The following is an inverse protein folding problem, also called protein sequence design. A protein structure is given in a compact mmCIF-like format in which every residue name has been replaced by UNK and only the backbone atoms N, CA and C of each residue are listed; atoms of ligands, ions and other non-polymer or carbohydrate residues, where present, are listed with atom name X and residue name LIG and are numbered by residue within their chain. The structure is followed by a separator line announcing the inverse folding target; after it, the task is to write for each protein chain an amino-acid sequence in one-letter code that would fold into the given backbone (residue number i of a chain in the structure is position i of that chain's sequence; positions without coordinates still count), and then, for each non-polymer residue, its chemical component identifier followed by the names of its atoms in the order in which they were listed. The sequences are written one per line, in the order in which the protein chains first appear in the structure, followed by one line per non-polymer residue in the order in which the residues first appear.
data_IF_550984251716
#
_entry.id   IF_550984251716
#
_cell.length_a   1.000
_cell.length_b   1.000
_cell.length_c   1.000
_cell.angle_alpha   90.00
_cell.angle_beta   90.00
_cell.angle_gamma   90.00
#
_symmetry.space_group_name_H-M   'P 1'
#
loop_
_entity.id
_entity.type
_entity.pdbx_description
1 polymer ?
#
# COMPACT_ATOMS: atom_id res chain seq x y z
N UNK A 1 30.51 -33.03 -14.28
CA UNK A 1 30.06 -33.28 -13.35
C UNK A 1 28.91 -32.23 -12.93
N UNK A 2 27.82 -32.83 -13.73
CA UNK A 2 26.15 -31.70 -13.36
C UNK A 2 25.73 -32.25 -12.16
N UNK A 3 25.99 -31.61 -11.06
CA UNK A 3 25.17 -31.69 -9.87
C UNK A 3 23.62 -31.49 -9.97
N UNK A 4 23.13 -33.26 -9.75
CA UNK A 4 21.60 -32.67 -10.31
C UNK A 4 21.09 -32.23 -8.78
N UNK A 5 20.28 -31.17 -8.21
CA UNK A 5 19.93 -30.54 -7.49
C UNK A 5 18.81 -31.52 -7.08
N UNK A 6 18.49 -31.63 -5.37
CA UNK A 6 17.41 -32.84 -4.94
C UNK A 6 15.91 -31.90 -5.26
N UNK A 7 15.58 -33.21 -6.41
CA UNK A 7 14.53 -33.66 -6.77
C UNK A 7 13.14 -33.39 -5.29
N UNK A 8 12.02 -32.45 -5.20
CA UNK A 8 11.13 -32.09 -4.24
C UNK A 8 10.15 -32.56 -4.54
N UNK A 9 9.26 -32.70 -3.50
CA UNK A 9 8.31 -33.78 -3.27
C UNK A 9 7.15 -33.25 -4.43
N UNK A 10 6.30 -33.75 -5.22
CA UNK A 10 5.45 -33.65 -6.64
C UNK A 10 4.39 -32.66 -5.64
N UNK A 11 3.83 -31.49 -6.57
CA UNK A 11 3.04 -30.63 -5.90
C UNK A 11 1.63 -31.34 -5.96
N UNK A 12 1.02 -31.18 -4.29
CA UNK A 12 -0.11 -31.84 -4.30
C UNK A 12 -1.14 -31.55 -4.90
N UNK A 13 -1.67 -30.45 -5.47
CA UNK A 13 -2.32 -30.14 -6.33
C UNK A 13 -2.56 -30.49 -7.79
N UNK A 14 -1.61 -30.49 -8.74
CA UNK A 14 -0.53 -30.94 -9.95
C UNK A 14 -0.06 -32.17 -10.11
N UNK A 15 0.37 -32.59 -9.20
CA UNK A 15 1.35 -34.06 -9.50
C UNK A 15 2.50 -33.09 -10.49
N UNK A 16 3.03 -31.93 -10.57
CA UNK A 16 4.05 -31.09 -11.32
C UNK A 16 5.27 -31.85 -10.38
N UNK A 17 6.58 -32.29 -10.68
CA UNK A 17 7.71 -32.34 -10.20
C UNK A 17 8.36 -31.23 -10.12
N UNK A 18 8.89 -30.63 -8.92
CA UNK A 18 9.51 -29.39 -8.74
C UNK A 18 10.85 -29.76 -7.85
N UNK A 19 11.44 -28.65 -8.23
CA UNK A 19 13.10 -28.76 -7.04
C UNK A 19 12.53 -28.04 -5.90
N UNK A 20 13.61 -28.58 -5.05
CA UNK A 20 13.09 -28.30 -3.64
C UNK A 20 13.06 -27.07 -3.10
N UNK A 21 13.95 -26.29 -3.76
CA UNK A 21 14.28 -24.71 -3.33
C UNK A 21 12.94 -23.23 -4.07
N UNK A 22 12.08 -24.61 -5.00
CA UNK A 22 10.63 -23.32 -5.31
C UNK A 22 9.64 -23.47 -4.33
N UNK A 23 9.33 -22.13 -4.11
CA UNK A 23 8.84 -21.46 -3.10
C UNK A 23 6.81 -22.26 -3.67
N UNK A 24 6.82 -22.16 -4.74
CA UNK A 24 5.50 -22.21 -5.73
C UNK A 24 5.87 -23.47 -6.71
N UNK A 25 4.55 -24.03 -6.93
CA UNK A 25 4.55 -25.21 -8.73
C UNK A 25 4.72 -24.39 -9.28
N UNK A 26 5.71 -24.25 -10.31
CA UNK A 26 6.10 -24.12 -11.46
C UNK A 26 4.85 -24.18 -12.67
N UNK A 27 4.01 -24.88 -12.01
CA UNK A 27 2.50 -25.60 -13.27
C UNK A 27 1.60 -24.90 -12.92
N UNK A 28 0.96 -24.92 -11.22
CA UNK A 28 -0.57 -24.95 -11.19
C UNK A 28 -0.43 -23.74 -9.73
N UNK A 29 0.76 -23.15 -9.36
CA UNK A 29 1.42 -22.31 -8.37
C UNK A 29 1.08 -22.10 -7.14
N UNK A 30 0.62 -23.39 -6.59
CA UNK A 30 -0.09 -23.80 -5.31
C UNK A 30 1.39 -23.49 -4.61
N UNK A 31 1.59 -22.95 -3.37
CA UNK A 31 2.33 -22.82 -2.37
C UNK A 31 2.56 -24.58 -2.20
N UNK A 32 4.29 -24.22 -2.23
CA UNK A 32 5.11 -25.87 -1.74
C UNK A 32 5.75 -25.15 -0.77
N UNK A 33 6.35 -24.33 -0.33
CA UNK A 33 7.51 -23.73 0.96
C UNK A 33 7.52 -22.18 1.20
N UNK A 34 6.52 -22.48 2.24
CA UNK A 34 6.83 -21.56 3.21
C UNK A 34 8.68 -20.38 3.70
N UNK A 35 8.84 -19.38 3.37
CA UNK A 35 10.25 -18.63 3.83
C UNK A 35 9.66 -18.06 4.68
N UNK A 36 10.83 -18.56 5.92
CA UNK A 36 10.37 -17.58 7.27
C UNK A 36 10.38 -15.82 7.21
N UNK A 37 9.94 -15.18 7.86
CA UNK A 37 9.69 -13.41 7.64
C UNK A 37 11.05 -12.81 8.45
N UNK A 38 11.60 -13.86 9.16
CA UNK A 38 13.12 -13.32 10.40
C UNK A 38 14.18 -13.78 9.46
N UNK A 39 14.10 -15.20 8.92
CA UNK A 39 15.63 -15.92 8.56
C UNK A 39 15.56 -16.16 7.14
N UNK A 40 14.39 -15.91 6.46
CA UNK A 40 14.38 -16.65 5.26
C UNK A 40 14.68 -18.32 4.81
N UNK A 41 14.24 -18.85 5.95
CA UNK A 41 14.29 -19.92 5.71
C UNK A 41 13.16 -21.16 5.23
N UNK A 42 13.43 -21.85 4.06
CA UNK A 42 12.28 -22.15 3.19
C UNK A 42 11.72 -23.82 3.96
N UNK A 43 10.55 -24.23 4.14
CA UNK A 43 10.27 -25.21 4.56
C UNK A 43 8.67 -25.71 4.38
N UNK A 44 8.36 -27.13 4.60
CA UNK A 44 7.35 -27.51 3.80
C UNK A 44 5.79 -26.47 4.72
N UNK A 45 5.98 -26.51 5.69
CA UNK A 45 4.84 -26.20 6.85
C UNK A 45 5.18 -24.39 6.89
N UNK A 46 4.09 -23.63 7.12
CA UNK A 46 3.82 -22.74 8.06
C UNK A 46 4.02 -22.79 9.39
N UNK A 47 3.51 -21.57 10.19
CA UNK A 47 3.57 -21.81 11.53
C UNK A 47 4.95 -21.07 12.42
N UNK A 48 5.81 -22.04 13.02
CA UNK A 48 7.11 -22.03 13.63
C UNK A 48 8.02 -22.35 13.00
N UNK A 49 8.79 -21.47 12.53
CA UNK A 49 10.16 -21.58 11.95
C UNK A 49 11.01 -22.80 12.28
N UNK A 50 11.34 -23.63 11.54
CA UNK A 50 12.55 -24.59 12.26
C UNK A 50 14.17 -24.66 12.48
N UNK A 51 14.49 -23.39 11.46
CA UNK A 51 15.69 -22.51 12.04
C UNK A 51 15.71 -21.63 12.85
N UNK A 52 15.05 -20.58 13.19
CA UNK A 52 15.09 -19.50 14.15
C UNK A 52 14.08 -19.40 15.27
N UNK A 53 12.80 -20.37 14.80
CA UNK A 53 11.96 -21.03 15.95
C UNK A 53 11.05 -19.53 16.03
N UNK A 54 10.89 -18.51 15.12
CA UNK A 54 9.67 -17.62 15.06
C UNK A 54 8.22 -18.06 14.91
N UNK A 55 7.16 -18.02 15.24
CA UNK A 55 5.81 -18.00 14.68
C UNK A 55 5.16 -16.97 13.77
N UNK A 56 4.91 -17.36 12.76
CA UNK A 56 4.37 -16.51 11.57
C UNK A 56 3.66 -15.87 11.77
N UNK A 57 2.45 -16.54 12.73
CA UNK A 57 1.27 -15.33 13.11
C UNK A 57 1.68 -14.26 14.53
N UNK A 58 2.89 -14.64 15.03
CA UNK A 58 3.40 -14.02 15.99
C UNK A 58 3.69 -13.09 15.42
N UNK A 59 4.29 -13.27 14.24
CA UNK A 59 5.07 -11.89 14.09
C UNK A 59 5.28 -11.14 13.12
N UNK A 60 3.85 -11.28 12.75
CA UNK A 60 2.51 -10.86 11.49
C UNK A 60 1.80 -9.65 12.37
N UNK A 61 1.55 -10.18 13.47
CA UNK A 61 0.62 -9.48 14.70
C UNK A 61 1.93 -8.69 14.71
N UNK A 62 3.11 -8.96 15.39
CA UNK A 62 3.81 -7.87 16.37
C UNK A 62 4.08 -6.95 15.07
N UNK A 63 4.41 -7.19 13.47
CA UNK A 63 4.41 -6.01 12.63
C UNK A 63 3.39 -5.28 12.04
N UNK A 64 1.72 -5.86 12.51
CA UNK A 64 1.03 -4.74 12.59
C UNK A 64 0.67 -3.98 13.84
N UNK A 65 0.89 -4.64 14.23
CA UNK A 65 0.95 -3.56 15.97
C UNK A 65 2.03 -2.26 15.69
N UNK A 66 3.21 -2.51 15.30
CA UNK A 66 4.49 -1.34 15.09
C UNK A 66 3.89 -0.35 14.04
N UNK A 67 2.95 -1.07 12.76
CA UNK A 67 2.59 -0.48 11.75
C UNK A 67 1.51 0.69 12.24
N UNK A 68 0.59 0.32 13.27
CA UNK A 68 -0.73 1.54 13.74
C UNK A 68 0.15 1.76 14.46
N UNK A 69 1.09 1.43 15.46
CA UNK A 69 1.97 2.60 16.47
C UNK A 69 2.02 3.84 15.98
N UNK A 70 2.75 4.02 14.67
CA UNK A 70 3.98 4.32 13.81
C UNK A 70 2.76 5.20 13.10
N UNK A 71 1.52 4.53 12.23
CA UNK A 71 0.45 5.57 12.08
C UNK A 71 -0.04 6.79 12.85
N UNK A 72 -0.64 5.90 14.02
CA UNK A 72 -0.73 6.75 15.52
C UNK A 72 0.04 8.21 15.47
N UNK A 73 1.23 7.74 15.83
CA UNK A 73 2.37 8.46 16.22
C UNK A 73 2.55 9.85 15.32
N UNK A 74 2.59 9.40 13.33
CA UNK A 74 2.57 10.34 12.49
C UNK A 74 1.31 11.25 12.36
N UNK A 75 0.02 10.63 12.67
CA UNK A 75 -1.44 11.41 13.13
C UNK A 75 -1.57 12.44 14.12
N UNK A 76 -1.27 11.62 15.50
CA UNK A 76 -0.91 12.87 16.27
C UNK A 76 -1.10 14.14 16.43
N UNK A 77 -2.27 15.21 16.61
CA UNK A 77 -1.63 16.54 16.40
C UNK A 77 -0.16 16.97 16.91
N UNK A 78 0.77 17.74 16.36
CA UNK A 78 1.82 18.41 17.13
C UNK A 78 1.11 19.66 17.39
N UNK A 79 1.11 19.39 19.05
CA UNK A 79 0.45 20.34 19.61
C UNK A 79 2.00 21.36 19.93
N UNK A 80 1.97 22.52 19.84
CA UNK A 80 3.13 23.28 19.90
C UNK A 80 3.02 23.57 21.32
N UNK A 81 4.72 23.70 21.37
CA UNK A 81 5.01 23.66 22.98
C UNK A 81 4.36 24.82 23.43
N UNK A 82 4.31 26.19 22.77
CA UNK A 82 3.37 27.24 22.81
C UNK A 82 2.08 26.87 23.28
N UNK A 83 1.29 25.87 22.49
CA UNK A 83 -0.14 25.76 22.97
C UNK A 83 -0.03 25.06 24.27
N UNK A 84 1.00 23.92 24.75
CA UNK A 84 1.00 23.42 25.71
C UNK A 84 1.58 24.37 26.89
N UNK A 85 1.94 25.43 27.28
CA UNK A 85 2.81 26.33 27.94
C UNK A 85 1.58 27.32 27.98
N UNK A 86 0.59 27.78 27.23
CA UNK A 86 -0.43 28.48 27.17
C UNK A 86 -2.06 27.83 28.29
N UNK A 87 -1.70 26.55 27.79
CA UNK A 87 -2.55 25.46 28.67
C UNK A 87 -2.03 25.73 30.24
N UNK A 88 -0.98 24.66 30.16
CA UNK A 88 -0.72 24.97 31.32
C UNK A 88 -0.53 26.30 32.11
N UNK A 89 -0.20 27.59 31.08
CA UNK A 89 -0.06 28.69 31.46
C UNK A 89 -1.37 29.40 32.36
N UNK A 90 -2.76 28.97 31.42
CA UNK A 90 -4.04 29.45 31.66
C UNK A 90 -4.20 28.46 33.00
N UNK A 91 -4.18 27.47 32.92
CA UNK A 91 -4.30 26.32 34.34
C UNK A 91 -3.87 26.64 35.29
N UNK A 92 -2.73 27.27 35.76
CA UNK A 92 -1.83 27.92 36.52
C UNK A 92 -2.63 29.10 36.99
N UNK A 93 -2.70 29.93 36.27
CA UNK A 93 -3.58 31.22 36.11
C UNK A 93 -4.66 31.35 36.69
N UNK A 94 -5.69 30.28 36.67
CA UNK A 94 -6.68 29.71 36.72
C UNK A 94 -7.20 29.39 38.22
N UNK A 95 -6.09 28.76 38.70
CA UNK A 95 -5.43 27.97 39.85
C UNK A 95 -4.99 29.16 40.84
N UNK A 96 -4.27 30.03 40.40
CA UNK A 96 -3.51 31.18 41.01
C UNK A 96 -4.74 32.35 40.96
N UNK A 97 -5.78 32.70 40.24
CA UNK A 97 -6.82 33.10 40.22
C UNK A 97 -7.41 33.48 41.33
N UNK A 98 -7.76 31.83 41.33
CA UNK A 98 -8.57 31.05 42.40
C UNK A 98 -8.00 31.44 43.54
N UNK A 99 -7.06 31.20 43.86
CA UNK A 99 -6.32 31.61 45.27
C UNK A 99 -5.71 32.74 45.06
N UNK A 100 -5.75 33.92 44.36
CA UNK A 100 -5.86 35.19 44.42
C UNK A 100 -7.15 35.76 44.99
N UNK A 101 -8.46 35.38 44.28
CA UNK A 101 -9.11 36.18 44.84
C UNK A 101 -9.98 35.60 46.29
N UNK A 102 -9.31 34.90 46.91
CA UNK A 102 -9.30 34.40 48.12
C UNK A 102 -8.20 35.31 49.23
N UNK A 103 -7.63 36.01 48.44
CA UNK A 103 -5.97 36.94 49.37
C UNK A 103 -5.99 38.36 49.07
N UNK A 104 -7.13 38.47 47.51
CA UNK A 104 -6.87 40.25 47.94
C UNK A 104 -7.99 41.18 48.42
N UNK A 105 -8.11 41.07 49.68
CA UNK A 105 -8.57 41.57 50.57
C UNK A 105 -7.41 42.34 50.63
N UNK A 106 -6.78 43.81 50.80
CA UNK A 106 -5.32 44.81 51.15
C UNK A 106 -4.41 44.31 49.95
N UNK A 107 -4.13 45.38 49.67
CA UNK A 107 -2.59 45.91 49.38
C UNK A 107 -2.16 45.88 47.91
N UNK A 108 -1.66 47.15 47.39
CA UNK A 108 -1.21 47.16 46.05
C UNK A 108 0.14 47.52 46.02
N UNK A 109 0.63 47.65 44.44
CA UNK A 109 1.63 48.24 43.23
C UNK A 109 3.16 47.38 43.74
N UNK A 110 4.35 47.72 43.07
CA UNK A 110 4.17 48.04 41.68
C UNK A 110 5.26 46.70 40.69
N UNK A 111 4.82 47.12 39.46
CA UNK A 111 5.94 46.34 38.26
C UNK A 111 7.13 46.59 38.22
N UNK A 112 7.51 45.19 37.74
CA UNK A 112 9.13 45.28 36.99
C UNK A 112 9.34 44.80 35.94
N UNK A 113 9.58 45.67 34.39
CA UNK A 113 9.90 44.87 33.54
C UNK A 113 10.71 44.01 32.81
N UNK A 114 10.27 43.21 31.88
CA UNK A 114 10.93 41.99 31.50
C UNK A 114 12.13 42.12 30.73
N UNK A 115 13.15 41.34 30.47
CA UNK A 115 14.06 41.10 29.15
C UNK A 115 13.55 41.00 27.98
N UNK A 116 14.08 41.86 27.12
CA UNK A 116 13.64 41.45 25.31
C UNK A 116 14.02 39.84 25.15
N UNK A 117 13.15 39.34 24.15
CA UNK A 117 13.62 37.92 23.59
C UNK A 117 14.70 38.33 22.69
N UNK A 118 15.87 37.52 22.32
CA UNK A 118 16.43 37.95 20.98
C UNK A 118 15.50 37.54 19.81
N UNK A 119 15.34 38.14 18.45
CA UNK A 119 14.90 37.61 17.30
C UNK A 119 16.09 36.86 16.69
N UNK A 120 15.73 35.47 16.71
CA UNK A 120 16.39 34.91 15.28
C UNK A 120 16.19 35.50 13.86
N UNK A 121 17.28 35.61 13.31
CA UNK A 121 16.95 36.17 11.80
C UNK A 121 16.93 35.00 11.19
N UNK A 122 15.99 34.68 10.24
CA UNK A 122 15.67 33.44 9.27
C UNK A 122 16.76 33.45 8.55
N UNK A 123 17.39 32.30 8.23
CA UNK A 123 18.08 32.27 7.04
C UNK A 123 17.20 31.88 6.09
N UNK A 124 17.79 32.81 4.63
CA UNK A 124 16.62 32.57 3.50
C UNK A 124 16.90 30.76 3.02
N UNK A 125 15.84 30.50 3.07
CA UNK A 125 15.46 28.92 2.97
C UNK A 125 15.94 29.24 1.24
N UNK A 126 16.94 28.14 0.27
CA UNK A 126 17.32 28.10 -0.62
C UNK A 126 15.89 28.03 -1.23
N UNK A 127 15.68 28.71 -3.09
CA UNK A 127 14.72 29.20 -3.34
C UNK A 127 14.32 27.65 -4.12
N UNK A 128 12.98 27.42 -4.34
CA UNK A 128 11.99 26.15 -4.56
C UNK A 128 13.03 25.97 -5.97
N UNK A 129 13.11 24.85 -6.34
CA UNK A 129 13.12 24.23 -7.77
C UNK A 129 12.33 24.76 -8.74
N UNK A 130 12.75 24.73 -9.85
CA UNK A 130 11.39 25.46 -10.80
C UNK A 130 10.51 24.63 -11.20
N UNK A 131 9.01 24.66 -11.23
CA UNK A 131 8.38 23.58 -11.29
C UNK A 131 7.94 22.53 -11.98
N UNK A 132 8.48 23.09 -12.95
CA UNK A 132 9.06 22.28 -14.63
C UNK A 132 10.08 20.89 -14.18
N UNK A 133 11.19 21.12 -13.50
CA UNK A 133 12.14 20.39 -12.81
C UNK A 133 11.27 19.34 -12.00
N UNK A 134 10.68 19.38 -10.88
CA UNK A 134 10.00 18.59 -10.07
C UNK A 134 8.80 17.71 -10.35
N UNK A 135 8.12 18.39 -12.15
CA UNK A 135 7.14 17.67 -12.33
C UNK A 135 8.08 16.55 -13.09
N UNK A 136 8.72 16.95 -14.01
CA UNK A 136 9.52 16.18 -14.68
C UNK A 136 10.49 14.80 -14.22
N UNK A 137 10.49 15.29 -12.92
CA UNK A 137 10.90 14.19 -11.86
C UNK A 137 10.34 13.21 -11.22
N UNK A 138 9.44 13.84 -11.30
CA UNK A 138 7.85 13.02 -10.58
C UNK A 138 7.54 12.09 -12.02
N UNK A 139 7.22 12.73 -12.96
CA UNK A 139 6.89 11.87 -14.42
C UNK A 139 7.93 10.06 -14.52
N UNK A 140 9.19 10.58 -14.00
CA UNK A 140 9.93 9.75 -14.14
C UNK A 140 10.06 8.69 -13.34
N UNK A 141 9.74 9.36 -11.77
CA UNK A 141 9.55 8.29 -10.77
C UNK A 141 8.40 7.34 -10.96
N UNK A 142 7.24 8.02 -11.18
CA UNK A 142 6.07 6.93 -11.96
C UNK A 142 6.10 6.21 -13.01
N UNK A 143 6.77 6.64 -13.93
CA UNK A 143 7.45 5.39 -14.91
C UNK A 143 7.83 4.22 -14.39
N UNK A 144 9.03 4.96 -13.86
CA UNK A 144 10.11 3.17 -12.83
C UNK A 144 9.11 3.08 -12.29
N UNK A 145 8.19 3.05 -11.13
CA UNK A 145 7.44 2.40 -10.77
C UNK A 145 6.61 1.25 -10.79
N UNK A 146 5.84 1.96 -12.71
CA UNK A 146 5.17 1.91 -12.79
C UNK A 146 5.69 0.25 -13.72
N UNK A 147 7.00 0.48 -14.46
CA UNK A 147 7.82 -0.25 -15.12
C UNK A 147 7.92 -1.41 -14.38
N UNK A 148 8.35 -1.29 -13.14
CA UNK A 148 8.78 -2.00 -11.62
C UNK A 148 7.30 -3.00 -11.49
N UNK A 149 6.04 -2.53 -11.10
CA UNK A 149 4.61 -3.50 -11.21
C UNK A 149 4.42 -4.31 -12.62
N UNK A 150 5.24 -3.57 -13.62
CA UNK A 150 4.92 -4.36 -14.91
C UNK A 150 5.79 -5.54 -14.84
N UNK A 151 7.24 -5.38 -14.69
CA UNK A 151 8.37 -6.77 -14.44
C UNK A 151 7.90 -7.25 -12.98
N UNK A 152 6.99 -7.13 -12.54
CA UNK A 152 6.46 -7.62 -11.32
C UNK A 152 5.61 -9.27 -11.45
N UNK A 153 4.44 -8.76 -12.38
CA UNK A 153 3.30 -8.93 -13.41
C UNK A 153 3.97 -10.10 -14.39
N UNK A 154 4.86 -9.80 -15.05
CA UNK A 154 5.88 -10.60 -15.69
C UNK A 154 6.43 -11.81 -15.55
N UNK A 155 6.85 -11.20 -14.42
CA UNK A 155 7.61 -12.42 -13.52
C UNK A 155 7.20 -13.04 -12.46
N UNK A 156 5.49 -13.09 -12.43
CA UNK A 156 5.06 -14.19 -11.99
C UNK A 156 4.99 -13.95 -10.32
N UNK A 157 5.14 -12.84 -10.37
CA UNK A 157 5.21 -11.98 -8.60
C UNK A 157 4.65 -13.05 -7.75
N UNK A 158 4.75 -13.28 -6.83
CA UNK A 158 3.49 -13.50 -5.39
C UNK A 158 2.89 -12.31 -4.94
N UNK A 159 1.86 -12.48 -4.10
CA UNK A 159 1.25 -11.30 -3.72
C UNK A 159 1.66 -10.78 -2.59
N UNK A 160 2.54 -11.18 -1.89
CA UNK A 160 3.25 -10.52 -0.79
C UNK A 160 4.53 -9.47 -1.12
N UNK A 161 5.10 -9.84 -2.66
CA UNK A 161 6.01 -9.10 -3.39
C UNK A 161 4.74 -7.86 -4.30
N UNK A 162 4.10 -8.21 -4.69
CA UNK A 162 2.75 -7.44 -5.32
C UNK A 162 2.18 -6.21 -4.71
N UNK A 163 1.48 -6.96 -3.79
CA UNK A 163 0.45 -6.17 -3.37
C UNK A 163 1.25 -4.84 -2.55
N UNK A 164 2.35 -4.91 -1.62
CA UNK A 164 2.64 -3.55 -0.73
C UNK A 164 3.50 -2.73 -2.12
N UNK A 165 4.07 -2.97 -3.06
CA UNK A 165 4.46 -2.38 -4.11
C UNK A 165 3.43 -1.64 -4.75
N UNK A 166 2.03 -2.12 -5.33
CA UNK A 166 1.10 -1.46 -5.82
C UNK A 166 0.35 -0.45 -5.19
N UNK A 167 0.57 -0.56 -3.74
CA UNK A 167 -0.32 0.53 -2.90
C UNK A 167 0.88 1.28 -2.34
N UNK A 168 2.43 1.18 -2.60
CA UNK A 168 3.36 1.99 -2.29
C UNK A 168 3.21 3.19 -4.06
N UNK A 169 3.21 2.42 -5.33
CA UNK A 169 3.13 2.99 -6.44
C UNK A 169 2.43 3.79 -6.08
N UNK A 170 0.85 3.34 -5.85
CA UNK A 170 -0.16 4.39 -6.01
C UNK A 170 -0.24 5.76 -5.34
N UNK A 171 0.67 5.96 -4.10
CA UNK A 171 1.29 7.35 -4.04
C UNK A 171 2.01 8.47 -4.23
N UNK A 172 3.07 7.24 -5.08
CA UNK A 172 3.92 8.05 -6.00
C UNK A 172 2.90 8.81 -7.54
N UNK A 173 2.12 7.96 -7.51
CA UNK A 173 1.39 8.31 -8.96
C UNK A 173 0.54 9.39 -8.57
N UNK A 174 -0.29 9.46 -7.56
CA UNK A 174 -1.26 10.19 -6.89
C UNK A 174 -0.73 11.95 -6.84
N UNK A 175 0.62 11.43 -6.11
CA UNK A 175 1.39 12.96 -5.91
C UNK A 175 1.88 13.49 -7.53
N UNK A 176 2.07 12.53 -8.70
CA UNK A 176 2.47 13.51 -9.78
C UNK A 176 0.70 13.80 -10.96
N UNK A 177 -0.31 12.99 -10.68
CA UNK A 177 -1.45 13.66 -11.25
C UNK A 177 -1.94 14.50 -10.81
N UNK A 178 -1.03 14.84 -9.20
CA UNK A 178 -2.16 16.16 -8.39
C UNK A 178 -0.91 17.17 -8.62
N UNK A 179 0.44 17.15 -9.04
CA UNK A 179 0.92 18.14 -9.25
C UNK A 179 0.67 19.06 -10.46
N UNK A 180 1.00 20.59 -10.15
CA UNK A 180 0.85 21.59 -11.33
C UNK A 180 1.73 21.47 -12.54
N UNK A 181 1.55 21.54 -13.48
CA UNK A 181 1.59 21.78 -15.20
C UNK A 181 1.64 19.53 -15.03
N UNK A 182 2.40 20.03 -16.60
CA UNK A 182 2.42 18.65 -17.07
C UNK A 182 1.46 18.06 -18.13
N UNK A 183 1.56 17.38 -19.25
CA UNK A 183 0.59 16.65 -20.04
C UNK A 183 -0.37 16.26 -18.77
N UNK A 184 -1.58 16.65 -18.98
CA UNK A 184 -3.02 15.82 -19.06
C UNK A 184 -3.22 14.38 -19.41
N UNK A 185 -2.70 14.23 -20.54
CA UNK A 185 -3.25 13.30 -20.97
C UNK A 185 -2.10 11.83 -20.71
N UNK A 186 -0.96 12.25 -20.86
CA UNK A 186 0.35 11.46 -19.88
C UNK A 186 -0.28 11.02 -18.36
N UNK A 187 -0.81 12.46 -17.51
CA UNK A 187 -1.46 12.11 -16.54
C UNK A 187 -2.24 10.95 -15.80
N UNK A 188 -3.27 11.53 -17.18
CA UNK A 188 -4.53 10.38 -16.99
C UNK A 188 -4.07 8.94 -17.29
N UNK A 189 -3.48 8.71 -18.35
CA UNK A 189 -2.52 7.85 -18.79
C UNK A 189 -2.23 6.79 -17.31
N UNK A 190 -0.84 7.66 -17.00
CA UNK A 190 -0.56 6.57 -15.68
C UNK A 190 -1.55 6.81 -14.50
N UNK A 191 -2.33 7.39 -14.21
CA UNK A 191 -3.47 7.23 -13.25
C UNK A 191 -4.69 5.78 -13.79
N UNK A 192 -4.77 6.13 -14.84
CA UNK A 192 -5.53 4.66 -15.38
C UNK A 192 -4.59 3.31 -15.39
N UNK A 193 -3.29 3.59 -15.84
CA UNK A 193 -2.18 2.26 -15.59
C UNK A 193 -2.33 1.62 -14.19
N UNK A 194 -1.87 2.94 -13.01
CA UNK A 194 -1.93 1.95 -11.75
C UNK A 194 -3.20 1.95 -11.40
N UNK A 195 -4.68 2.14 -11.28
CA UNK A 195 -5.84 2.06 -11.00
C UNK A 195 -6.41 0.62 -11.80
N UNK A 196 -5.91 0.31 -12.70
CA UNK A 196 -5.26 -1.59 -12.87
C UNK A 196 -4.73 -2.29 -12.45
N UNK A 197 -3.77 -1.33 -12.09
CA UNK A 197 -2.53 -2.80 -10.68
C UNK A 197 -3.59 -2.75 -9.58
N UNK A 198 -4.17 -1.60 -8.88
CA UNK A 198 -4.65 -1.71 -8.34
C UNK A 198 -6.26 -2.48 -8.14
N UNK A 199 -7.06 -2.23 -9.03
CA UNK A 199 -8.00 -3.61 -9.27
C UNK A 199 -7.45 -5.12 -9.36
N UNK A 200 -6.20 -5.29 -9.87
CA UNK A 200 -5.58 -6.52 -9.42
C UNK A 200 -4.98 -6.54 -8.34
N UNK A 201 -4.66 -5.98 -7.26
CA UNK A 201 -4.31 -6.09 -6.16
C UNK A 201 -5.51 -6.20 -5.49
N UNK A 202 -6.85 -5.95 -5.31
CA UNK A 202 -7.76 -5.75 -4.42
C UNK A 202 -8.58 -7.19 -5.58
N UNK A 203 -8.51 -7.77 -6.82
CA UNK A 203 -8.76 -9.01 -7.03
C UNK A 203 -8.03 -10.06 -6.35
N UNK A 204 -6.90 -9.91 -6.80
CA UNK A 204 -5.73 -11.20 -5.55
C UNK A 204 -6.44 -10.94 -4.47
N UNK A 205 -6.20 -10.11 -3.62
CA UNK A 205 -6.35 -10.21 -1.93
C UNK A 205 -7.67 -10.70 -1.62
N UNK A 206 -9.06 -10.82 -2.86
CA UNK A 206 -9.89 -11.33 -2.42
C UNK A 206 -9.89 -13.03 -2.94
N UNK A 207 -9.57 -13.42 -3.62
CA UNK A 207 -8.74 -14.57 -3.63
C UNK A 207 -8.07 -15.27 -2.89
N UNK A 208 -7.14 -14.45 -1.83
CA UNK A 208 -6.50 -14.80 -0.97
C UNK A 208 -6.85 -15.02 0.50
N UNK A 209 -8.35 -14.34 0.32
CA UNK A 209 -9.24 -14.12 1.29
C UNK A 209 -9.95 -15.34 1.47
N UNK A 210 -10.51 -15.68 0.01
CA UNK A 210 -11.28 -17.16 0.04
C UNK A 210 -10.39 -18.15 1.04
N UNK A 211 -9.03 -18.67 -0.04
CA UNK A 211 -8.11 -19.41 0.60
C UNK A 211 -8.24 -19.72 1.90
N UNK A 212 -8.04 -18.61 2.26
CA UNK A 212 -8.10 -18.39 3.97
C UNK A 212 -8.88 -18.55 4.63
N UNK A 213 -9.80 -18.93 4.33
CA UNK A 213 -10.69 -19.73 5.04
C UNK A 213 -11.83 -18.00 5.49
N UNK A 214 -11.53 -16.85 4.92
CA UNK A 214 -12.55 -15.97 5.46
C UNK A 214 -13.63 -15.05 4.89
N UNK A 215 -14.33 -16.51 4.78
CA UNK A 215 -15.63 -16.01 3.82
C UNK A 215 -16.32 -15.04 3.48
N UNK A 216 -16.40 -14.37 4.69
CA UNK A 216 -17.31 -12.90 4.92
C UNK A 216 -16.51 -11.98 4.08
N UNK A 217 -15.50 -11.98 4.46
CA UNK A 217 -14.42 -10.81 4.09
C UNK A 217 -14.09 -11.11 2.53
N UNK A 218 -13.77 -12.05 2.23
CA UNK A 218 -13.88 -12.94 0.40
C UNK A 218 -15.10 -12.16 -0.16
N UNK A 219 -16.27 -12.61 0.06
CA UNK A 219 -17.31 -12.26 -0.44
C UNK A 219 -17.86 -10.95 -0.87
N UNK A 220 -17.41 -9.80 1.17
CA UNK A 220 -17.41 -8.29 0.91
C UNK A 220 -16.09 -7.97 -0.56
N UNK A 221 -14.94 -8.58 -0.44
CA UNK A 221 -14.16 -8.23 -1.62
C UNK A 221 -14.30 -8.67 -2.52
N UNK A 222 -14.79 -9.36 -3.21
CA UNK A 222 -15.29 -9.90 -4.47
C UNK A 222 -16.29 -9.05 -4.82
N UNK A 223 -17.76 -8.73 -4.24
CA UNK A 223 -18.23 -7.77 -4.51
C UNK A 223 -18.19 -6.64 -4.92
N UNK A 224 -16.63 -5.57 -3.74
CA UNK A 224 -15.84 -4.57 -4.06
C UNK A 224 -14.91 -4.75 -5.75
N UNK A 225 -14.71 -6.04 -5.84
CA UNK A 225 -14.12 -5.97 -7.63
C UNK A 225 -15.38 -5.99 -8.69
N UNK A 226 -16.10 -6.38 -8.19
CA UNK A 226 -17.34 -6.68 -9.30
C UNK A 226 -17.94 -5.02 -9.35
N UNK A 227 -18.21 -4.23 -8.16
CA UNK A 227 -18.26 -2.73 -9.05
C UNK A 227 -17.20 -2.05 -8.68
N UNK A 228 -16.08 -1.92 -9.50
CA UNK A 228 -14.90 -1.81 -9.35
C UNK A 228 -15.17 -1.00 -10.89
N UNK A 229 -15.57 0.43 -10.94
CA UNK A 229 -15.37 1.05 -12.31
C UNK A 229 -14.47 0.90 -12.98
N UNK A 230 -13.05 0.86 -12.37
CA UNK A 230 -11.42 -0.01 -13.76
C UNK A 230 -12.25 -0.42 -14.50
N UNK A 231 -12.99 -1.65 -14.39
CA UNK A 231 -13.54 -2.45 -14.89
C UNK A 231 -14.09 -2.44 -16.76
N UNK A 232 -14.54 -0.85 -16.69
CA UNK A 232 -14.80 -0.05 -18.11
C UNK A 232 -13.98 -0.12 -18.64
N UNK A 233 -12.72 -0.17 -18.22
CA UNK A 233 -11.39 0.39 -18.95
C UNK A 233 -10.92 -1.07 -20.02
N UNK A 234 -10.68 -2.00 -19.18
CA UNK A 234 -10.54 -3.63 -19.27
C UNK A 234 -11.40 -3.95 -20.01
N UNK A 235 -11.87 -4.25 -20.78
CA UNK A 235 -13.19 -4.87 -21.71
C UNK A 235 -13.04 -6.61 -21.66
N UNK A 236 -11.34 -6.76 -21.39
CA UNK A 236 -11.46 -8.54 -21.04
C UNK A 236 -12.25 -9.09 -19.01
N UNK A 237 -11.56 -8.34 -18.70
CA UNK A 237 -11.70 -8.24 -17.10
C UNK A 237 -13.61 -7.90 -16.91
N UNK A 238 -13.95 -6.94 -17.75
CA UNK A 238 -15.77 -6.46 -18.04
C UNK A 238 -15.93 -7.65 -18.54
N UNK A 239 -15.63 -8.16 -19.61
CA UNK A 239 -16.51 -9.59 -20.06
C UNK A 239 -16.33 -11.00 -19.11
N UNK A 240 -15.42 -10.71 -18.92
CA UNK A 240 -15.15 -11.96 -17.36
C UNK A 240 -16.27 -12.23 -16.27
N UNK A 241 -16.91 -10.28 -15.93
CA UNK A 241 -17.51 -10.18 -14.91
C UNK A 241 -18.74 -10.39 -15.84
N UNK A 242 -19.04 -9.86 -16.77
CA UNK A 242 -20.36 -9.99 -17.33
C UNK A 242 -20.86 -11.27 -17.78
N UNK A 243 -20.04 -11.88 -18.00
CA UNK A 243 -20.43 -13.54 -18.47
C UNK A 243 -20.44 -14.21 -17.01
N UNK A 244 -20.31 -13.53 -15.63
CA UNK A 244 -20.49 -15.05 -14.75
C UNK A 244 -22.23 -15.20 -14.37
N UNK A 245 -21.93 -16.84 -14.38
CA UNK A 245 -23.01 -17.82 -14.51
C UNK A 245 -23.82 -17.39 -12.92
N UNK A 246 -25.29 -17.12 -12.95
CA UNK A 246 -25.61 -16.99 -11.31
C UNK A 246 -25.27 -18.72 -10.95
N UNK A 247 -25.21 -18.40 -9.52
CA UNK A 247 -25.03 -19.61 -8.89
C UNK A 247 -26.15 -19.03 -7.72
N UNK A 248 -26.78 -20.24 -7.49
CA UNK A 248 -27.70 -20.76 -6.30
C UNK A 248 -27.30 -20.39 -4.84
N UNK A 249 -25.91 -20.44 -5.18
CA UNK A 249 -25.23 -20.53 -3.27
C UNK A 249 -24.91 -19.07 -2.94
N UNK A 250 -24.55 -18.04 -4.09
CA UNK A 250 -23.91 -17.00 -3.62
C UNK A 250 -24.31 -15.73 -4.15
N UNK A 251 -24.51 -14.58 -3.78
CA UNK A 251 -25.20 -13.63 -4.68
C UNK A 251 -24.55 -13.42 -6.01
N UNK A 252 -24.86 -12.60 -6.87
CA UNK A 252 -24.30 -12.96 -8.62
C UNK A 252 -22.62 -12.03 -8.45
N UNK A 253 -23.01 -10.80 -7.89
CA UNK A 253 -21.44 -10.18 -7.23
C UNK A 253 -20.63 -10.74 -6.64
N UNK A 254 -20.65 -11.53 -6.10
CA UNK A 254 -19.52 -12.02 -5.67
C UNK A 254 -19.41 -13.15 -6.76
N UNK A 255 -20.02 -13.97 -7.37
CA UNK A 255 -19.46 -14.63 -8.78
C UNK A 255 -18.87 -13.73 -9.71
N UNK A 256 -19.81 -13.06 -10.12
CA UNK A 256 -19.03 -11.79 -10.95
C UNK A 256 -17.45 -11.02 -10.48
N UNK A 257 -17.31 -11.05 -9.40
CA UNK A 257 -16.05 -10.73 -8.45
C UNK A 257 -14.85 -12.26 -8.69
N UNK A 258 -15.32 -13.03 -8.30
CA UNK A 258 -15.08 -14.51 -8.40
C UNK A 258 -14.00 -14.51 -10.06
N UNK A 259 -15.68 -14.68 -10.90
CA UNK A 259 -15.07 -14.59 -12.29
C UNK A 259 -13.74 -13.14 -12.58
N UNK A 260 -14.29 -11.90 -12.41
CA UNK A 260 -12.86 -11.15 -12.45
C UNK A 260 -11.39 -11.63 -12.03
N UNK A 261 -11.76 -12.18 -10.70
CA UNK A 261 -10.39 -12.55 -9.90
C UNK A 261 -9.36 -13.88 -11.03
N UNK A 262 -10.44 -14.41 -11.82
CA UNK A 262 -9.55 -15.85 -12.93
C UNK A 262 -9.09 -14.98 -13.96
N UNK A 263 -9.62 -13.85 -14.51
CA UNK A 263 -9.49 -12.96 -15.09
C UNK A 263 -8.01 -11.65 -14.87
N UNK A 264 -7.44 -12.10 -14.09
CA UNK A 264 -6.73 -11.16 -13.62
C UNK A 264 -4.81 -11.06 -14.56
N UNK A 265 -4.45 -12.42 -15.26
CA UNK A 265 -4.00 -11.97 -16.46
C UNK A 265 -4.36 -10.87 -17.37
N UNK A 266 -5.44 -10.60 -17.66
CA UNK A 266 -6.02 -9.83 -18.80
C UNK A 266 -5.92 -8.32 -17.88
N UNK A 267 -6.31 -8.38 -16.71
CA UNK A 267 -5.87 -7.36 -15.81
C UNK A 267 -4.78 -6.83 -16.40
N UNK A 268 -3.73 -7.60 -15.53
CA UNK A 268 -2.33 -6.93 -15.97
C UNK A 268 -2.02 -7.12 -17.86
N UNK A 269 -2.80 -7.39 -18.50
CA UNK A 269 -2.24 -6.97 -20.03
C UNK A 269 -3.20 -5.60 -20.35
N UNK A 270 -4.31 -5.15 -19.96
CA UNK A 270 -4.75 -4.12 -19.77
C UNK A 270 -3.76 -2.77 -19.61
N UNK A 271 -3.44 -3.33 -18.35
CA UNK A 271 -2.17 -2.40 -17.57
C UNK A 271 -0.98 -1.77 -18.45
N UNK A 272 -0.62 -2.94 -18.63
CA UNK A 272 0.98 -3.50 -19.79
C UNK A 272 0.58 -2.49 -21.16
N UNK A 273 -0.76 -2.88 -21.54
CA UNK A 273 -0.91 -2.01 -22.53
C UNK A 273 -1.34 -0.13 -22.59
N UNK A 274 -1.87 -0.11 -21.42
CA UNK A 274 -1.73 1.46 -20.98
C UNK A 274 -0.55 1.85 -20.83
N UNK A 275 0.70 1.66 -20.23
CA UNK A 275 1.72 1.65 -20.29
C UNK A 275 2.64 2.57 -21.28
N UNK A 276 2.16 0.93 -21.83
CA UNK A 276 3.08 1.66 -23.46
C UNK A 276 2.00 2.76 -24.00
N UNK A 277 1.12 3.09 -24.29
CA UNK A 277 0.54 4.09 -25.12
C UNK A 277 0.96 5.52 -23.94
N UNK A 278 1.10 5.52 -23.16
CA UNK A 278 1.98 6.37 -21.83
C UNK A 278 3.55 6.66 -22.40
N UNK A 279 3.96 5.73 -22.29
CA UNK A 279 5.22 5.56 -23.01
C UNK A 279 5.96 6.50 -24.50
N UNK A 280 4.70 5.80 -25.06
CA UNK A 280 4.70 6.37 -26.61
C UNK A 280 4.40 7.77 -26.46
N UNK A 281 3.37 8.39 -25.49
CA UNK A 281 2.98 9.74 -25.50
C UNK A 281 4.25 10.33 -25.00
N UNK A 282 4.87 10.03 -24.35
CA UNK A 282 6.42 10.79 -23.07
C UNK A 282 7.33 10.80 -24.35
N UNK A 283 7.88 9.94 -25.58
CA UNK A 283 8.64 9.57 -26.46
C UNK A 283 8.36 10.56 -27.17
N UNK A 284 7.13 10.96 -27.76
CA UNK A 284 6.66 11.45 -29.37
C UNK A 284 6.29 13.10 -28.87
N UNK A 285 6.66 13.54 -27.51
CA UNK A 285 6.46 14.96 -27.41
C UNK A 285 7.17 15.40 -27.62
#
# INVERSE_FOLDING_TARGET
MTEMAPAGSPCPKCGQENVETVRFCTRCHTLLRYACPACHHLQPHGGKCDACGVDFVEYETAQLRLARERAQAAAAPRVSPATRAMVVGVALMVLALGAWWSMKRLSGAPVQPAPRPRVATPVPAPPPPPAAAEEAQLAADVLRVLQGLRSLAQAHANYPEYGPRAFDAKKIVERYVSAAGGDVEVKRGMRETMDLYMLAAAAWNAGLRADAGDERGAAAAFASVAHDPVLDSCPAARVARDNAKEDARAPLEVVQGISVVSALPAIFECAESRLADVERRMAGG
#
